data_IF_939659283016
#
_entry.id   IF_939659283016
#
_cell.length_a   1.000
_cell.length_b   1.000
_cell.length_c   1.000
_cell.angle_alpha   90.00
_cell.angle_beta   90.00
_cell.angle_gamma   90.00
#
_symmetry.space_group_name_H-M   'P 1'
#
loop_
_entity.id
_entity.type
_entity.pdbx_description
1 polymer ?
#
# COMPACT_ATOMS: atom_id res chain seq x y z
N UNK A 1 1.32 -17.59 6.64
CA UNK A 1 2.32 -16.90 5.54
C UNK A 1 1.65 -16.96 3.99
N UNK A 2 1.17 -18.21 3.59
CA UNK A 2 0.53 -17.94 1.97
C UNK A 2 -0.55 -17.53 2.06
N UNK A 3 -1.25 -17.34 3.41
CA UNK A 3 -2.10 -16.92 3.09
C UNK A 3 -2.70 -15.67 3.45
N UNK A 4 -1.60 -14.88 3.71
CA UNK A 4 -1.43 -13.24 3.77
C UNK A 4 -1.09 -12.73 1.98
N UNK A 5 -0.44 -13.45 1.62
CA UNK A 5 -0.40 -13.06 -0.17
C UNK A 5 -1.57 -13.55 -0.76
N UNK A 6 -2.54 -14.71 -0.85
CA UNK A 6 -3.45 -14.60 -1.06
C UNK A 6 -4.37 -13.74 -0.73
N UNK A 7 -4.74 -13.91 0.48
CA UNK A 7 -5.95 -12.52 1.32
C UNK A 7 -5.04 -11.32 0.50
N UNK A 8 -3.92 -10.61 0.76
CA UNK A 8 -3.75 -9.67 -0.10
C UNK A 8 -3.77 -9.44 -1.82
N UNK A 9 -4.13 -10.07 -1.91
CA UNK A 9 -4.48 -10.66 -3.76
C UNK A 9 -5.79 -10.53 -3.80
N UNK A 10 -6.80 -10.91 -2.96
CA UNK A 10 -7.86 -10.61 -2.74
C UNK A 10 -8.63 -9.70 -2.21
N UNK A 11 -7.78 -8.91 -1.33
CA UNK A 11 -8.05 -7.47 -1.04
C UNK A 11 -7.85 -5.81 -1.80
N UNK A 12 -6.82 -6.36 -3.48
CA UNK A 12 -6.27 -5.67 -4.47
C UNK A 12 -7.15 -6.06 -5.63
N UNK A 13 -8.19 -6.89 -5.40
CA UNK A 13 -9.54 -6.96 -6.58
C UNK A 13 -10.12 -5.64 -6.27
N UNK A 14 -10.36 -5.44 -5.47
CA UNK A 14 -10.93 -3.62 -5.14
C UNK A 14 -10.71 -2.69 -6.47
N UNK A 15 -11.63 -1.43 -6.33
CA UNK A 15 -11.83 -0.47 -7.18
C UNK A 15 -10.96 1.13 -6.83
N UNK A 16 -10.45 0.86 -5.70
CA UNK A 16 -10.09 2.12 -4.86
C UNK A 16 -9.24 1.58 -3.41
N UNK A 17 -8.05 2.46 -3.24
CA UNK A 17 -7.24 2.16 -2.10
C UNK A 17 -7.64 2.03 -0.46
N UNK A 18 -8.78 2.83 -0.55
CA UNK A 18 -9.48 2.38 0.37
C UNK A 18 -10.49 1.23 0.67
N UNK A 19 -11.31 0.75 -0.18
CA UNK A 19 -11.70 -0.41 -0.44
C UNK A 19 -11.02 -1.71 -0.38
N UNK A 20 -9.42 -1.52 -1.04
CA UNK A 20 -8.30 -2.44 -1.12
C UNK A 20 -7.92 -2.62 0.81
N UNK A 21 -7.93 -1.48 1.45
CA UNK A 21 -7.41 -1.21 2.83
C UNK A 21 -8.23 -1.79 3.66
N UNK A 22 -9.73 -1.42 3.55
CA UNK A 22 -10.90 -1.90 4.68
C UNK A 22 -11.15 -3.54 3.98
N UNK A 23 -11.03 -4.24 3.16
CA UNK A 23 -10.99 -5.44 2.68
C UNK A 23 -9.93 -6.13 3.49
N UNK A 24 -8.89 -5.46 3.30
CA UNK A 24 -7.58 -6.10 4.16
C UNK A 24 -7.44 -6.37 5.98
N UNK A 25 -7.81 -5.38 6.28
CA UNK A 25 -7.79 -5.27 7.92
C UNK A 25 -8.81 -6.57 8.45
N UNK A 26 -9.73 -6.99 8.09
CA UNK A 26 -10.66 -7.55 8.97
C UNK A 26 -10.18 -9.58 8.78
N UNK A 27 -8.97 -9.34 7.80
CA UNK A 27 -8.37 -10.79 7.56
C UNK A 27 -7.86 -11.65 9.11
N UNK A 28 -8.51 -11.67 10.03
CA UNK A 28 -8.45 -12.03 11.57
C UNK A 28 -7.25 -12.48 12.43
N UNK A 29 -6.20 -13.27 11.24
CA UNK A 29 -4.95 -13.99 11.82
C UNK A 29 -3.87 -13.18 11.50
N UNK A 30 -3.87 -12.31 10.83
CA UNK A 30 -2.27 -11.41 10.35
C UNK A 30 -3.17 -10.06 9.08
N UNK A 31 -3.79 -9.50 9.90
CA UNK A 31 -4.80 -8.21 9.70
C UNK A 31 -3.60 -7.33 9.06
N UNK A 32 -2.68 -6.74 10.24
CA UNK A 32 -1.46 -5.93 9.71
C UNK A 32 -0.85 -6.56 8.64
N UNK A 33 -0.06 -7.44 8.76
CA UNK A 33 0.66 -7.88 7.69
C UNK A 33 -0.06 -7.97 6.36
N UNK A 34 -1.20 -8.52 6.22
CA UNK A 34 -2.04 -8.53 5.24
C UNK A 34 -2.34 -7.10 4.52
N UNK A 35 -2.70 -6.29 5.72
CA UNK A 35 -2.72 -5.06 4.98
C UNK A 35 -1.61 -4.06 4.52
N UNK A 36 -0.47 -4.50 5.55
CA UNK A 36 0.75 -3.95 4.58
C UNK A 36 1.07 -4.23 3.53
N UNK A 37 0.83 -5.47 2.97
CA UNK A 37 1.61 -5.95 1.74
C UNK A 37 0.27 -5.71 0.29
N UNK A 38 -1.43 -5.52 1.03
CA UNK A 38 -2.60 -5.11 0.18
C UNK A 38 -2.13 -3.53 -0.17
N UNK A 39 -1.69 -2.70 0.92
CA UNK A 39 -1.77 -1.28 0.71
C UNK A 39 -0.25 -0.78 -0.12
N UNK A 40 0.78 -1.67 0.18
CA UNK A 40 1.52 -1.93 -0.58
C UNK A 40 1.27 -1.83 -2.81
N UNK A 41 0.74 -3.09 -2.74
CA UNK A 41 0.52 -3.36 -4.08
C UNK A 41 -0.56 -2.12 -4.50
N UNK A 42 -1.81 -1.89 -3.52
CA UNK A 42 -2.57 -1.00 -4.13
C UNK A 42 -1.78 0.43 -4.31
N UNK A 43 -0.71 0.67 -3.78
CA UNK A 43 0.21 2.20 -3.77
C UNK A 43 0.45 2.05 -5.14
N UNK A 44 1.11 0.88 -5.76
CA UNK A 44 1.89 0.56 -6.97
C UNK A 44 0.62 0.43 -8.39
N UNK A 45 -0.63 0.10 -7.94
CA UNK A 45 -1.72 -0.06 -9.04
C UNK A 45 -2.32 1.38 -8.90
N UNK A 46 -2.55 2.13 -8.04
CA UNK A 46 -3.22 3.27 -8.13
C UNK A 46 -2.62 4.40 -7.79
N UNK A 47 -1.39 4.48 -7.56
CA UNK A 47 -0.68 5.50 -8.11
C UNK A 47 -0.67 6.32 -6.25
N UNK A 48 0.00 7.21 -6.05
CA UNK A 48 0.35 8.03 -5.00
C UNK A 48 -0.96 9.27 -4.98
N UNK A 49 -2.09 9.30 -5.91
CA UNK A 49 -2.79 10.46 -6.82
C UNK A 49 -4.42 9.10 -5.98
N UNK A 50 -4.06 7.88 -6.03
CA UNK A 50 -5.19 7.02 -5.68
C UNK A 50 -5.32 7.21 -4.10
N UNK A 51 -4.10 7.78 -3.30
CA UNK A 51 -3.65 7.83 -2.18
C UNK A 51 -5.17 8.98 -1.17
N UNK A 52 -5.84 8.53 -0.93
CA UNK A 52 -6.81 9.84 0.12
C UNK A 52 -5.82 10.19 1.09
N UNK A 53 -5.78 11.66 0.63
CA UNK A 53 -4.71 12.67 1.28
C UNK A 53 -4.99 12.98 2.79
N UNK A 54 -5.78 11.68 3.63
CA UNK A 54 -5.83 11.71 5.07
C UNK A 54 -4.58 10.80 5.61
N UNK A 55 -4.02 9.91 4.24
CA UNK A 55 -3.25 8.69 4.86
C UNK A 55 -1.49 8.94 5.31
N UNK A 56 -0.89 9.77 4.03
CA UNK A 56 -0.09 10.31 4.22
C UNK A 56 0.12 11.46 5.02
N UNK A 57 -0.70 12.05 5.34
CA UNK A 57 -0.48 13.28 6.41
C UNK A 57 -0.41 12.59 7.64
N UNK A 58 -1.22 11.32 8.26
CA UNK A 58 -1.41 11.14 9.61
C UNK A 58 0.06 10.17 9.35
N UNK A 59 0.94 9.40 8.82
CA UNK A 59 1.68 8.76 8.52
C UNK A 59 3.08 8.95 9.41
N UNK A 60 3.18 8.79 10.35
CA UNK A 60 4.59 9.45 10.94
C UNK A 60 6.08 8.95 10.27
N UNK A 61 7.20 9.77 10.40
CA UNK A 61 8.21 9.76 9.51
C UNK A 61 8.06 9.60 7.88
N UNK A 62 6.40 10.20 7.07
CA UNK A 62 6.57 10.19 5.53
C UNK A 62 6.97 10.86 4.86
N UNK A 63 7.83 11.59 5.43
CA UNK A 63 8.77 12.78 5.14
C UNK A 63 10.07 11.40 4.52
N UNK A 64 10.22 10.59 5.13
CA UNK A 64 11.40 9.68 5.35
C UNK A 64 11.28 8.89 4.50
N UNK A 65 9.81 8.53 4.12
CA UNK A 65 9.26 7.52 3.24
C UNK A 65 9.53 8.15 1.67
N UNK A 66 8.70 9.77 1.52
CA UNK A 66 8.58 10.43 0.45
C UNK A 66 10.41 10.43 -0.48
N UNK A 67 11.28 10.67 0.44
CA UNK A 67 12.71 11.06 0.12
C UNK A 67 12.99 9.87 -0.29
N UNK A 68 12.59 8.56 0.05
CA UNK A 68 13.54 7.60 -0.43
C UNK A 68 12.31 6.63 -1.54
N UNK A 69 11.30 7.06 -2.14
CA UNK A 69 10.24 6.56 -2.82
C UNK A 69 11.30 7.64 -4.02
N UNK A 70 11.13 8.99 -3.71
CA UNK A 70 11.42 10.07 -5.36
C UNK A 70 13.37 9.85 -5.59
N UNK A 71 14.22 9.05 -4.69
CA UNK A 71 15.25 9.03 -4.80
C UNK A 71 15.18 7.43 -6.06
N UNK A 72 14.45 6.20 -5.27
CA UNK A 72 14.13 5.45 -6.08
C UNK A 72 13.87 5.14 -7.57
N UNK A 73 13.00 6.68 -7.32
CA UNK A 73 12.37 6.46 -8.75
C UNK A 73 13.15 7.64 -10.10
N UNK A 74 13.73 8.22 -9.03
CA UNK A 74 14.52 9.18 -10.44
C UNK A 74 15.82 8.15 -10.90
N UNK A 75 16.15 7.48 -9.92
CA UNK A 75 17.30 6.18 -10.15
C UNK A 75 17.00 5.14 -10.96
N UNK A 76 15.22 5.05 -11.65
CA UNK A 76 14.98 3.98 -12.90
C UNK A 76 14.60 4.53 -13.79
N UNK A 77 15.51 6.08 -13.80
CA UNK A 77 15.52 7.31 -15.10
C UNK A 77 16.32 6.80 -15.83
N UNK A 78 17.73 6.46 -14.80
CA UNK A 78 19.37 7.08 -15.53
C UNK A 78 19.65 5.44 -16.07
N UNK A 79 18.50 4.00 -15.94
CA UNK A 79 18.74 2.85 -16.32
C UNK A 79 18.73 2.69 -18.01
#
# INVERSE_FOLDING_TARGET
MLDTIWSARKATEQDSFEDVARTAIPFVQDAKTTAVVACGLAGIKFGIDGIPARGPQQLRGFEIAESLINNMAQNTTQA
#
